data_IF_444309469212
#
_entry.id   IF_444309469212
#
_cell.length_a   1.000
_cell.length_b   1.000
_cell.length_c   1.000
_cell.angle_alpha   90.00
_cell.angle_beta   90.00
_cell.angle_gamma   90.00
#
_symmetry.space_group_name_H-M   'P 1'
#
loop_
_entity.id
_entity.type
_entity.pdbx_description
1 polymer ?
#
# COMPACT_ATOMS: atom_id res chain seq x y z
N UNK A 1 14.38 1.55 16.77
CA UNK A 1 13.74 1.99 15.27
C UNK A 1 14.58 2.00 14.48
N UNK A 2 15.34 0.80 13.14
CA UNK A 2 16.14 0.68 12.49
C UNK A 2 16.25 2.26 11.69
N UNK A 3 17.35 3.07 11.37
CA UNK A 3 17.92 4.37 11.17
C UNK A 3 16.88 4.51 9.76
N UNK A 4 16.80 3.85 8.87
CA UNK A 4 16.34 3.51 7.56
C UNK A 4 14.87 4.02 7.47
N UNK A 5 13.63 3.24 8.58
CA UNK A 5 12.56 3.68 8.51
C UNK A 5 12.58 5.02 9.39
N UNK A 6 13.35 5.67 9.70
CA UNK A 6 13.28 7.15 10.70
C UNK A 6 14.05 8.08 9.75
N UNK A 7 14.35 7.69 8.40
CA UNK A 7 14.62 8.35 7.31
C UNK A 7 13.39 8.70 6.17
N UNK A 8 12.89 7.22 6.20
CA UNK A 8 11.24 7.20 5.16
C UNK A 8 10.34 8.05 5.80
N UNK A 9 10.19 7.96 6.74
CA UNK A 9 8.87 9.12 7.78
C UNK A 9 9.36 10.07 7.69
N UNK A 10 10.63 10.92 7.23
CA UNK A 10 10.86 12.49 7.14
C UNK A 10 10.61 13.14 5.57
N UNK A 11 10.33 11.77 4.71
CA UNK A 11 10.11 11.80 2.98
C UNK A 11 8.84 12.48 3.00
N UNK A 12 8.57 13.86 2.39
CA UNK A 12 7.11 14.16 2.29
C UNK A 12 7.22 14.86 0.55
N UNK A 13 8.45 14.71 -0.27
CA UNK A 13 8.40 14.99 -1.69
C UNK A 13 8.39 13.41 -2.42
N UNK A 14 7.96 13.81 -3.96
CA UNK A 14 7.94 12.79 -5.18
C UNK A 14 9.32 12.64 -4.94
N UNK A 15 10.38 13.54 -5.37
CA UNK A 15 11.46 13.02 -5.79
C UNK A 15 12.31 12.93 -4.57
N UNK A 16 12.07 13.20 -3.28
CA UNK A 16 12.52 12.44 -2.09
C UNK A 16 12.35 11.07 -2.17
N UNK A 17 11.09 10.41 -2.32
CA UNK A 17 10.62 9.13 -2.47
C UNK A 17 11.49 8.62 -3.35
N UNK A 18 11.66 8.76 -4.74
CA UNK A 18 12.29 8.01 -5.42
C UNK A 18 13.41 7.84 -5.42
N UNK A 19 14.61 9.06 -4.49
CA UNK A 19 15.48 8.74 -4.00
C UNK A 19 15.87 7.59 -3.48
N UNK A 20 15.11 7.50 -2.09
CA UNK A 20 14.67 6.44 -0.97
C UNK A 20 14.94 4.95 -2.12
N UNK A 21 13.92 4.69 -3.21
CA UNK A 21 13.71 3.98 -3.68
C UNK A 21 15.04 3.40 -4.76
N UNK A 22 15.99 4.29 -5.04
CA UNK A 22 17.35 4.28 -6.01
C UNK A 22 18.37 3.97 -5.27
N UNK A 23 18.31 4.35 -4.03
CA UNK A 23 18.83 3.80 -2.41
C UNK A 23 18.95 1.98 -2.58
N UNK A 24 17.79 1.37 -3.03
CA UNK A 24 17.37 0.19 -2.57
C UNK A 24 18.13 -0.33 -3.67
N UNK A 25 17.20 -0.63 -5.01
CA UNK A 25 17.08 -0.73 -6.52
C UNK A 25 17.59 0.47 -7.40
N UNK A 26 18.47 -0.71 -8.56
CA UNK A 26 18.30 0.35 -9.56
C UNK A 26 17.25 0.22 -10.35
N UNK A 27 16.20 1.22 -10.50
CA UNK A 27 14.78 1.29 -11.20
C UNK A 27 15.08 1.21 -13.01
N UNK A 28 14.26 0.49 -13.40
CA UNK A 28 14.08 -0.31 -14.34
C UNK A 28 13.44 0.96 -15.22
N UNK A 29 13.66 1.00 -16.65
CA UNK A 29 12.39 2.07 -17.38
C UNK A 29 10.92 1.47 -17.09
N UNK A 30 10.35 0.30 -17.11
CA UNK A 30 9.56 -0.34 -16.73
C UNK A 30 8.94 0.60 -15.23
N UNK A 31 9.72 0.61 -14.04
CA UNK A 31 8.98 0.98 -13.02
C UNK A 31 8.91 2.66 -13.07
N UNK A 32 9.75 3.38 -13.83
CA UNK A 32 10.31 4.40 -13.82
C UNK A 32 8.70 5.04 -14.90
N UNK A 33 8.25 3.94 -15.47
CA UNK A 33 7.32 4.39 -16.43
C UNK A 33 5.53 4.39 -15.45
N UNK A 34 6.07 3.53 -14.33
CA UNK A 34 5.00 3.22 -13.35
C UNK A 34 4.87 4.66 -12.49
N UNK A 35 5.88 5.03 -12.45
CA UNK A 35 6.16 5.83 -11.14
C UNK A 35 5.49 7.27 -11.51
N UNK A 36 5.92 7.74 -13.00
CA UNK A 36 5.21 8.56 -13.87
C UNK A 36 4.07 8.76 -13.73
N UNK A 37 3.17 7.40 -14.21
CA UNK A 37 2.19 7.44 -14.04
C UNK A 37 0.77 7.21 -13.05
N UNK A 38 1.54 6.80 -11.74
CA UNK A 38 1.07 7.09 -10.46
C UNK A 38 1.18 8.44 -9.98
N UNK A 39 2.39 9.34 -10.25
CA UNK A 39 2.33 10.75 -10.12
C UNK A 39 1.21 11.58 -10.99
N UNK A 40 1.17 11.06 -12.12
CA UNK A 40 -0.24 11.75 -13.14
C UNK A 40 -1.57 10.95 -12.71
N UNK A 41 -1.89 9.70 -12.16
CA UNK A 41 -3.01 9.41 -11.69
C UNK A 41 -3.59 9.48 -10.64
N UNK A 42 -2.73 10.20 -9.65
CA UNK A 42 -3.11 11.08 -8.11
C UNK A 42 -2.65 12.48 -8.53
N UNK A 43 -2.79 12.69 -9.27
CA UNK A 43 -2.35 14.41 -9.67
C UNK A 43 -3.80 15.66 -8.64
N UNK A 44 -3.22 15.74 -7.79
CA UNK A 44 -4.34 17.10 -6.97
C UNK A 44 -4.46 16.18 -5.66
N UNK A 45 -4.36 14.93 -5.58
CA UNK A 45 -4.33 14.38 -4.67
C UNK A 45 -3.37 14.02 -3.34
N UNK A 46 -3.91 14.78 -1.74
CA UNK A 46 -2.82 14.87 -0.88
C UNK A 46 -3.42 13.88 0.18
N UNK A 47 -2.56 13.34 1.21
CA UNK A 47 -2.48 12.51 1.90
C UNK A 47 -2.69 13.35 3.11
N UNK A 48 -3.27 13.16 4.29
CA UNK A 48 -3.90 13.75 5.83
C UNK A 48 -2.48 14.80 5.75
N UNK A 49 -1.77 14.28 5.87
CA UNK A 49 -0.19 15.09 6.84
C UNK A 49 0.76 16.14 5.46
N UNK A 50 -0.14 16.04 4.21
CA UNK A 50 -0.54 17.05 3.36
C UNK A 50 0.73 17.06 2.24
N UNK A 51 1.42 16.02 1.74
CA UNK A 51 2.25 15.80 0.81
C UNK A 51 1.53 15.06 -0.45
N UNK A 52 2.08 15.31 -1.42
CA UNK A 52 1.35 14.22 -2.58
C UNK A 52 1.06 13.14 -2.54
N UNK A 53 -0.06 12.32 -2.75
CA UNK A 53 -0.60 11.22 -2.77
C UNK A 53 0.39 10.10 -2.97
N UNK A 54 1.26 10.04 -4.36
CA UNK A 54 2.20 9.30 -4.79
C UNK A 54 3.22 9.30 -4.41
N UNK A 55 3.83 9.97 -3.18
CA UNK A 55 4.77 9.62 -2.12
C UNK A 55 4.26 8.56 -1.62
N UNK A 56 2.98 8.38 -1.28
CA UNK A 56 2.76 6.80 -0.56
C UNK A 56 3.17 5.50 -1.23
N UNK A 57 3.11 5.34 -2.19
CA UNK A 57 3.06 3.87 -3.07
C UNK A 57 4.54 3.95 -3.64
N UNK A 58 5.04 5.14 -3.65
CA UNK A 58 7.22 4.86 -3.85
C UNK A 58 7.64 4.77 -2.37
N UNK A 59 7.20 5.13 -1.82
CA UNK A 59 7.90 4.36 0.00
C UNK A 59 7.53 2.92 0.16
N UNK A 60 6.10 2.72 0.08
CA UNK A 60 5.88 1.21 0.10
C UNK A 60 6.67 0.64 -0.57
N UNK A 61 6.57 1.17 -1.94
CA UNK A 61 7.77 -0.07 -3.13
C UNK A 61 9.27 0.09 -2.44
N UNK A 62 9.53 1.10 -1.96
CA UNK A 62 11.07 1.17 -0.88
C UNK A 62 11.12 0.37 -0.02
N UNK A 63 10.03 0.28 0.96
CA UNK A 63 10.01 -1.01 1.91
C UNK A 63 9.89 -2.43 1.00
N UNK A 64 9.06 -2.49 -0.13
CA UNK A 64 9.11 -3.56 -0.20
C UNK A 64 9.99 -4.47 -1.48
N UNK A 65 10.98 -3.21 -1.56
CA UNK A 65 12.42 -3.65 -2.48
C UNK A 65 13.77 -4.03 -1.17
N UNK A 66 12.83 -4.11 0.18
CA UNK A 66 14.07 -4.56 1.24
C UNK A 66 13.70 -6.03 1.59
N UNK A 67 12.23 -6.63 1.19
CA UNK A 67 12.21 -7.91 1.03
C UNK A 67 11.98 -8.53 -0.04
N UNK A 68 11.44 -7.65 -1.34
CA UNK A 68 11.80 -8.81 -2.58
C UNK A 68 12.20 -7.73 -3.84
N UNK A 69 13.45 -8.34 -4.34
CA UNK A 69 13.62 -7.83 -5.98
C UNK A 69 12.87 -7.90 -7.04
N UNK A 70 11.94 -8.88 -6.98
CA UNK A 70 11.05 -9.34 -8.37
C UNK A 70 10.37 -7.83 -8.35
N UNK A 71 10.32 -7.98 -9.86
CA UNK A 71 10.20 -6.47 -10.40
C UNK A 71 8.48 -6.14 -10.63
N UNK A 72 8.03 -7.32 -10.46
CA UNK A 72 6.46 -7.49 -10.55
C UNK A 72 5.66 -7.33 -9.37
N UNK A 73 6.62 -7.37 -7.80
CA UNK A 73 6.51 -7.34 -6.56
C UNK A 73 6.39 -5.58 -6.36
N UNK A 74 7.73 -5.15 -6.96
CA UNK A 74 7.84 -3.55 -6.68
C UNK A 74 6.46 -2.88 -7.66
N UNK A 75 6.84 -3.00 -8.58
CA UNK A 75 5.14 -2.59 -9.81
C UNK A 75 4.24 -2.80 -9.19
N UNK A 76 3.80 -4.26 -8.13
CA UNK A 76 2.58 -4.09 -7.94
C UNK A 76 2.42 -2.75 -6.69
N UNK A 77 3.22 -2.75 -5.76
CA UNK A 77 3.61 -1.80 -4.58
C UNK A 77 3.66 -0.73 -4.93
N UNK A 78 3.89 -0.24 -6.45
CA UNK A 78 3.45 0.97 -6.93
C UNK A 78 2.07 1.41 -6.72
N UNK A 79 1.64 0.65 -7.72
CA UNK A 79 -0.09 0.10 -8.57
C UNK A 79 -1.07 0.07 -7.17
N UNK A 80 -0.70 -0.54 -6.29
CA UNK A 80 -1.14 -0.99 -4.77
C UNK A 80 -2.95 -0.36 -4.92
N UNK A 81 -2.51 1.46 -4.74
CA UNK A 81 -4.35 1.78 -4.53
C UNK A 81 -4.43 2.34 -5.94
N UNK A 82 -3.94 2.42 -7.53
CA UNK A 82 -4.46 2.74 -8.54
C UNK A 82 -5.86 2.59 -8.27
N UNK A 83 -6.37 1.23 -8.12
CA UNK A 83 -8.03 0.63 -9.01
C UNK A 83 -8.45 1.13 -7.41
N UNK A 84 -8.03 1.05 -6.37
CA UNK A 84 -9.18 1.95 -5.53
C UNK A 84 -9.10 2.97 -5.43
N UNK A 85 -8.27 4.14 -5.80
CA UNK A 85 -8.55 5.62 -5.51
C UNK A 85 -8.32 6.59 -6.46
N UNK A 86 -8.33 5.69 -8.03
CA UNK A 86 -8.38 6.58 -9.15
C UNK A 86 -9.64 5.73 -10.55
N UNK A 87 -9.97 6.34 -11.48
CA UNK A 87 -10.76 5.67 -12.57
C UNK A 87 -9.99 4.52 -13.37
N UNK A 88 -9.27 4.11 -12.97
CA UNK A 88 -8.61 3.59 -13.68
C UNK A 88 -8.82 2.00 -13.27
N UNK A 89 -8.62 1.01 -14.27
CA UNK A 89 -9.38 -0.49 -14.16
C UNK A 89 -8.39 -1.63 -13.97
N UNK A 90 -8.67 -2.53 -12.93
CA UNK A 90 -7.83 -3.63 -13.36
C UNK A 90 -7.27 -4.34 -15.11
N UNK A 91 -7.81 -4.13 -15.99
CA UNK A 91 -8.11 -4.33 -17.00
C UNK A 91 -6.92 -3.10 -17.71
N UNK A 92 -7.03 -1.90 -17.69
CA UNK A 92 -5.99 -0.89 -17.76
C UNK A 92 -4.54 -1.74 -17.45
N UNK A 93 -4.36 -1.55 -15.85
CA UNK A 93 -3.56 -1.89 -15.26
C UNK A 93 -2.89 -3.84 -16.27
N UNK A 94 -3.82 -4.36 -16.80
CA UNK A 94 -3.30 -6.06 -17.10
C UNK A 94 -2.95 -5.41 -18.80
N UNK A 95 -3.26 -4.40 -19.76
CA UNK A 95 -2.96 -4.06 -20.70
C UNK A 95 -1.54 -3.55 -20.70
N UNK A 96 -1.52 -2.72 -19.84
CA UNK A 96 -0.62 -1.55 -19.53
C UNK A 96 1.20 -2.66 -18.74
N UNK A 97 0.83 -3.22 -18.29
CA UNK A 97 1.89 -4.00 -17.37
C UNK A 97 2.00 -5.71 -16.91
N UNK A 98 0.87 -5.95 -18.11
CA UNK A 98 0.75 -7.40 -17.81
C UNK A 98 -0.26 -8.07 -16.24
N UNK A 99 -0.35 -9.18 -16.89
CA UNK A 99 -1.21 -10.53 -15.89
C UNK A 99 -0.96 -10.43 -14.77
N UNK A 100 0.23 -10.46 -14.56
CA UNK A 100 0.90 -10.78 -13.17
C UNK A 100 0.63 -9.93 -11.95
N UNK A 101 1.01 -8.46 -12.48
CA UNK A 101 0.78 -7.18 -11.91
C UNK A 101 -0.49 -7.55 -11.84
N UNK A 102 -1.33 -7.15 -12.71
CA UNK A 102 -2.78 -7.30 -12.17
C UNK A 102 -3.62 -8.00 -11.25
N UNK A 103 -2.66 -9.30 -11.19
CA UNK A 103 -3.62 -10.48 -10.94
C UNK A 103 -3.18 -10.23 -9.16
N UNK A 104 -2.10 -9.60 -9.10
CA UNK A 104 -1.54 -9.34 -7.76
C UNK A 104 -2.58 -7.74 -7.40
N UNK A 105 -2.08 -6.82 -7.59
CA UNK A 105 -3.23 -5.59 -7.79
C UNK A 105 -5.14 -6.36 -7.37
N UNK A 106 -5.29 -7.04 -8.21
CA UNK A 106 -6.40 -7.29 -7.82
C UNK A 106 -6.56 -7.99 -6.03
N UNK A 107 -5.93 -8.90 -6.14
CA UNK A 107 -5.41 -9.44 -4.96
C UNK A 107 -5.63 -9.10 -3.68
N UNK A 108 -4.82 -7.47 -3.58
CA UNK A 108 -4.95 -6.06 -2.56
C UNK A 108 -5.81 -5.62 -2.72
N UNK A 109 -6.79 -5.16 -3.73
CA UNK A 109 -8.25 -4.82 -3.71
C UNK A 109 -9.22 -5.05 -3.12
N UNK A 110 -9.26 -7.02 -3.49
CA UNK A 110 -9.64 -7.95 -2.27
C UNK A 110 -9.98 -7.95 -1.27
N UNK A 111 -8.40 -7.73 -0.71
CA UNK A 111 -8.43 -7.38 0.61
C UNK A 111 -8.97 -6.00 1.62
N UNK A 112 -9.04 -4.81 0.76
CA UNK A 112 -9.34 -3.81 0.92
C UNK A 112 -11.36 -3.43 1.41
N UNK A 113 -11.80 -4.29 0.33
CA UNK A 113 -13.66 -4.19 -0.12
C UNK A 113 -14.30 -5.17 1.07
N UNK A 114 -13.47 -6.74 1.41
CA UNK A 114 -13.82 -7.07 2.62
C UNK A 114 -13.64 -5.95 3.83
N UNK A 115 -12.66 -5.05 4.21
CA UNK A 115 -12.78 -4.07 5.64
C UNK A 115 -14.15 -3.58 5.08
N UNK A 116 -14.42 -3.01 4.17
CA UNK A 116 -15.80 -2.41 4.13
C UNK A 116 -17.46 -2.44 4.35
N UNK A 117 -17.41 -3.52 3.78
CA UNK A 117 -18.34 -4.76 4.60
C UNK A 117 -18.79 -5.27 5.70
N UNK A 118 -17.94 -5.24 6.66
CA UNK A 118 -17.34 -5.72 8.20
C UNK A 118 -17.44 -4.29 8.72
N UNK A 119 -17.74 -3.40 8.65
CA UNK A 119 -17.48 -1.95 9.47
C UNK A 119 -19.18 -1.76 9.50
N UNK A 120 -19.95 -2.06 8.65
CA UNK A 120 -21.40 -1.76 8.77
C UNK A 120 -22.45 -2.42 9.69
N UNK A 121 -22.00 -3.68 10.33
CA UNK A 121 -22.41 -4.21 11.06
C UNK A 121 -22.24 -5.11 12.56
N UNK A 122 -21.56 -3.76 13.07
CA UNK A 122 -21.19 -4.03 14.28
C UNK A 122 -20.88 -3.47 15.53
N UNK A 123 -22.11 -2.57 16.59
CA UNK A 123 -21.72 -1.67 17.22
C UNK A 123 -21.52 -2.93 18.70
N UNK A 124 -20.02 -1.88 18.85
CA UNK A 124 -19.56 -2.07 20.88
C UNK A 124 -19.83 -3.25 21.07
N UNK A 125 -18.61 -4.15 20.99
CA UNK A 125 -18.40 -4.94 22.15
C UNK A 125 -16.61 -4.96 22.15
N UNK A 126 -15.45 -5.64 22.68
CA UNK A 126 -14.05 -5.86 22.74
C UNK A 126 -14.00 -7.21 21.99
N UNK A 127 -14.76 -8.11 22.46
CA UNK A 127 -15.07 -9.43 21.54
C UNK A 127 -15.29 -9.25 20.04
N UNK A 128 -16.41 -8.29 19.65
CA UNK A 128 -16.34 -7.99 18.41
C UNK A 128 -14.97 -7.47 17.48
N UNK A 129 -14.01 -6.82 18.01
CA UNK A 129 -12.93 -6.06 17.95
C UNK A 129 -11.84 -7.47 17.10
N UNK A 130 -11.98 -8.34 18.20
CA UNK A 130 -11.30 -9.00 17.88
C UNK A 130 -11.44 -10.34 17.11
N UNK A 131 -12.73 -10.71 17.14
CA UNK A 131 -12.96 -11.89 15.55
C UNK A 131 -12.98 -11.00 14.56
N UNK A 132 -13.35 -9.50 14.06
CA UNK A 132 -12.66 -8.62 13.17
C UNK A 132 -11.40 -8.45 12.45
N UNK A 133 -10.41 -8.76 13.77
CA UNK A 133 -9.21 -8.59 13.68
C UNK A 133 -8.09 -10.21 12.85
N UNK A 134 -9.30 -11.30 13.32
CA UNK A 134 -9.24 -13.07 13.21
C UNK A 134 -9.61 -13.18 11.86
N UNK A 135 -10.60 -12.04 11.27
CA UNK A 135 -11.19 -12.25 9.95
C UNK A 135 -10.86 -11.67 9.22
N UNK A 136 -10.55 -10.53 8.99
CA UNK A 136 -9.17 -9.50 8.47
C UNK A 136 -7.93 -10.49 8.34
N UNK A 137 -7.26 -11.14 8.94
CA UNK A 137 -5.79 -11.71 8.71
C UNK A 137 -6.49 -12.97 8.72
N UNK A 138 -7.74 -13.81 8.57
CA UNK A 138 -7.65 -14.90 7.69
C UNK A 138 -8.54 -14.72 6.28
N UNK A 139 -8.83 -13.22 6.05
CA UNK A 139 -8.96 -13.07 4.53
C UNK A 139 -8.08 -12.76 4.08
N UNK A 140 -7.11 -11.87 4.78
CA UNK A 140 -5.35 -11.78 4.05
C UNK A 140 -4.88 -12.87 3.58
N UNK A 141 -5.03 -14.29 4.21
CA UNK A 141 -4.34 -15.50 4.41
C UNK A 141 -4.87 -16.19 2.99
N UNK A 142 -6.45 -16.06 2.63
CA UNK A 142 -7.49 -16.14 1.69
C UNK A 142 -6.51 -15.27 0.09
N UNK A 143 -6.48 -14.14 0.47
CA UNK A 143 -6.50 -13.46 -0.80
C UNK A 143 -4.69 -13.97 -1.43
N UNK A 144 -3.85 -14.31 -0.52
CA UNK A 144 -2.40 -14.72 -0.40
C UNK A 144 -2.30 -16.35 -0.88
N UNK A 145 -3.39 -17.30 -0.79
CA UNK A 145 -3.75 -18.16 -1.22
C UNK A 145 -3.08 -18.42 -2.72
N UNK A 146 -3.85 -17.58 -3.53
CA UNK A 146 -3.51 -17.49 -5.01
C UNK A 146 -1.81 -16.57 -5.10
N UNK A 147 -1.45 -15.96 -4.48
CA UNK A 147 -0.40 -15.42 -4.86
C UNK A 147 0.41 -15.15 -3.37
N UNK A 148 1.46 -15.33 -2.76
CA UNK A 148 1.74 -15.26 -1.09
C UNK A 148 2.54 -13.77 -1.54
N UNK A 149 2.59 -13.30 -2.51
CA UNK A 149 3.60 -12.00 -3.19
C UNK A 149 2.91 -10.79 -2.78
N UNK A 150 1.53 -11.01 -3.08
CA UNK A 150 0.40 -10.03 -1.92
C UNK A 150 0.18 -9.74 -0.41
N UNK A 151 0.63 -10.26 -0.08
CA UNK A 151 1.12 -10.27 1.56
C UNK A 151 2.39 -9.59 1.96
N UNK A 152 3.20 -9.49 0.77
CA UNK A 152 4.46 -8.76 1.18
C UNK A 152 4.22 -7.38 0.90
N UNK A 153 3.62 -6.92 0.17
CA UNK A 153 3.07 -5.60 -0.38
C UNK A 153 1.68 -5.22 0.79
N UNK A 154 1.62 -5.99 1.13
CA UNK A 154 0.16 -5.68 2.05
C UNK A 154 1.00 -5.00 3.77
N UNK A 155 1.74 -5.57 3.55
CA UNK A 155 2.19 -5.84 4.96
C UNK A 155 3.19 -4.63 4.75
N UNK A 156 3.85 -4.07 3.70
CA UNK A 156 4.78 -2.86 3.62
C UNK A 156 3.84 -1.58 3.61
N UNK A 157 2.88 -1.74 2.95
CA UNK A 157 1.26 -0.28 2.71
C UNK A 157 1.36 -0.53 4.57
N UNK A 158 0.78 -1.12 5.18
CA UNK A 158 0.37 -1.00 6.30
C UNK A 158 1.20 -0.68 7.59
N UNK A 159 2.78 -1.45 7.32
CA UNK A 159 4.25 -0.86 7.84
C UNK A 159 4.19 0.98 7.75
N UNK A 160 4.00 1.25 6.21
CA UNK A 160 4.36 2.40 5.65
C UNK A 160 3.59 3.86 6.63
N UNK A 161 2.04 2.87 6.42
CA UNK A 161 0.99 3.88 7.33
C UNK A 161 0.78 4.01 8.76
N UNK A 162 1.72 3.09 9.45
CA UNK A 162 2.20 2.73 10.95
C UNK A 162 2.97 3.73 11.21
N UNK A 163 4.41 4.53 10.37
CA UNK A 163 5.07 5.20 10.18
C UNK A 163 4.79 6.41 10.35
N UNK A 164 3.56 6.81 9.27
CA UNK A 164 2.79 7.74 9.35
C UNK A 164 2.01 8.11 10.55
N UNK A 165 0.97 7.10 10.95
CA UNK A 165 0.24 7.59 11.97
C UNK A 165 0.29 8.81 13.01
N UNK A 166 1.46 9.65 12.96
CA UNK A 166 1.52 10.44 14.27
C UNK A 166 1.34 12.11 13.25
N UNK A 167 0.59 12.32 12.44
CA UNK A 167 -0.24 12.64 11.99
C UNK A 167 -1.57 12.92 12.35
N UNK A 168 -1.94 12.35 12.47
CA UNK A 168 -3.70 11.49 12.65
C UNK A 168 -4.20 12.18 14.05
N UNK A 169 -5.19 12.64 14.17
CA UNK A 169 -5.59 12.71 15.51
C UNK A 169 -5.98 11.11 16.62
N UNK A 170 -5.66 11.57 18.25
CA UNK A 170 -5.14 10.36 18.86
C UNK A 170 -6.75 9.13 18.79
N UNK A 171 -7.32 9.42 18.70
CA UNK A 171 -8.47 8.49 18.01
C UNK A 171 -8.35 7.78 16.98
N UNK A 172 -7.85 8.12 15.86
CA UNK A 172 -7.91 7.61 14.26
C UNK A 172 -6.47 7.09 15.13
N UNK A 173 -5.32 7.17 15.39
CA UNK A 173 -4.07 6.75 15.45
C UNK A 173 -4.27 5.59 16.37
N UNK A 174 -5.21 5.43 17.35
CA UNK A 174 -5.19 3.96 18.13
C UNK A 174 -6.26 2.82 17.26
N UNK A 175 -7.48 3.79 16.60
CA UNK A 175 -8.16 2.94 15.68
C UNK A 175 -7.03 1.95 14.59
N UNK A 176 -6.35 2.41 13.82
CA UNK A 176 -5.47 2.29 12.99
C UNK A 176 -4.54 1.32 13.35
N UNK A 177 -4.06 1.42 14.91
CA UNK A 177 -3.09 0.65 15.28
C UNK A 177 -3.60 -0.30 16.21
N UNK A 178 -4.77 -0.30 16.86
CA UNK A 178 -5.38 -1.86 17.06
C UNK A 178 -6.18 -2.81 15.63
N UNK A 179 -6.64 -2.19 14.49
CA UNK A 179 -6.18 -2.72 13.37
C UNK A 179 -5.35 -3.68 12.21
N UNK A 180 -3.99 -2.60 12.75
CA UNK A 180 -3.05 -3.37 12.51
C UNK A 180 -2.70 -4.67 12.51
#
# INVERSE_FOLDING_TARGET
>A
MNLFFKELKLVNTIEGAIKELEKQIDISPKLYEIIDFIIEAHEGQFRKSGEPYSVHPILVATITSTFSKDEDVIATALLHDVVEDTPFTLEFVEEKWGKNVSNMVKGLTKVADIREENFITSKDSSDTKIVQAALTFRKMLIASIDDPRVLIVKLCDRLHNMLTLAVLPQHKQRRIAEET
#
